data_IF_734284897205
#
_entry.id   IF_734284897205
#
_cell.length_a   1.000
_cell.length_b   1.000
_cell.length_c   1.000
_cell.angle_alpha   90.00
_cell.angle_beta   90.00
_cell.angle_gamma   90.00
#
_symmetry.space_group_name_H-M   'P 1'
#
loop_
_entity.id
_entity.type
_entity.pdbx_description
1 polymer ?
#
# COMPACT_ATOMS: atom_id res chain seq x y z
N UNK A 1 3.03 22.21 -10.19
CA UNK A 1 3.02 20.82 -9.36
C UNK A 1 4.17 19.65 -9.60
N UNK A 2 4.89 20.01 -10.47
CA UNK A 2 6.62 19.02 -10.30
C UNK A 2 7.55 19.17 -9.41
N UNK A 3 7.24 20.56 -8.24
CA UNK A 3 8.14 20.51 -7.10
C UNK A 3 7.34 20.04 -5.97
N UNK A 4 6.67 19.66 -6.35
CA UNK A 4 6.17 18.69 -4.64
C UNK A 4 6.82 17.47 -4.31
N UNK A 5 6.96 16.54 -3.36
CA UNK A 5 6.81 14.98 -3.31
C UNK A 5 6.07 14.60 -3.74
N UNK A 6 6.65 13.33 -4.57
CA UNK A 6 5.90 12.63 -5.81
C UNK A 6 4.23 12.02 -5.12
N UNK A 7 4.34 11.59 -3.40
CA UNK A 7 3.46 11.19 -2.78
C UNK A 7 2.35 12.61 -2.88
N UNK A 8 2.55 13.71 -2.49
CA UNK A 8 1.99 14.39 -2.25
C UNK A 8 1.14 14.99 -4.10
N UNK A 9 2.01 15.08 -4.72
CA UNK A 9 1.12 15.00 -5.99
C UNK A 9 0.02 13.90 -6.20
N UNK A 10 0.57 12.52 -5.53
CA UNK A 10 -0.71 11.32 -5.87
C UNK A 10 -1.43 11.99 -4.92
N UNK A 11 -1.85 12.93 -3.97
CA UNK A 11 -2.90 13.00 -3.28
C UNK A 11 -3.87 14.13 -3.44
N UNK A 12 -3.07 15.01 -4.01
CA UNK A 12 -3.24 16.34 -4.72
C UNK A 12 -4.35 15.72 -6.16
N UNK A 13 -3.72 15.08 -6.92
CA UNK A 13 -4.89 14.61 -7.98
C UNK A 13 -5.78 13.79 -7.69
N UNK A 14 -5.79 13.25 -6.67
CA UNK A 14 -6.68 12.16 -6.32
C UNK A 14 -7.67 12.95 -5.40
N UNK A 15 -7.66 13.93 -5.03
CA UNK A 15 -8.36 14.85 -4.33
C UNK A 15 -9.66 15.97 -5.07
N UNK A 16 -8.87 15.77 -5.99
CA UNK A 16 -9.20 16.31 -7.77
C UNK A 16 -10.66 15.67 -8.51
N UNK A 17 -10.15 14.74 -8.06
CA UNK A 17 -11.62 13.46 -9.09
C UNK A 17 -12.22 13.15 -7.98
N UNK A 18 -13.32 13.43 -8.37
CA UNK A 18 -14.74 13.06 -7.65
C UNK A 18 -16.04 11.79 -8.78
N UNK A 19 -15.54 10.59 -8.28
CA UNK A 19 -16.80 9.38 -9.08
C UNK A 19 -17.38 8.91 -8.26
N UNK A 20 -18.74 9.64 -8.28
CA UNK A 20 -20.15 8.55 -8.04
C UNK A 20 -20.19 7.43 -7.87
N UNK A 21 -20.51 6.64 -6.67
CA UNK A 21 -20.87 5.59 -6.97
C UNK A 21 -19.00 4.40 -6.88
N UNK A 22 -18.22 4.92 -6.89
CA UNK A 22 -17.04 4.01 -7.16
C UNK A 22 -17.06 3.45 -5.56
N UNK A 23 -17.26 3.36 -4.76
CA UNK A 23 -17.12 3.01 -3.53
C UNK A 23 -18.45 1.33 -3.39
N UNK A 24 -19.56 1.60 -3.95
CA UNK A 24 -20.13 0.55 -4.06
C UNK A 24 -20.11 -0.60 -5.31
N UNK A 25 -19.60 0.11 -6.06
CA UNK A 25 -18.57 -0.18 -7.63
C UNK A 25 -17.39 -0.99 -6.82
N UNK A 26 -16.73 -0.78 -6.32
CA UNK A 26 -15.35 -1.52 -5.81
C UNK A 26 -15.57 -2.28 -4.77
N UNK A 27 -16.39 -1.67 -3.60
CA UNK A 27 -16.23 -2.72 -2.46
C UNK A 27 -17.51 -3.73 -2.12
N UNK A 28 -17.83 -4.45 -3.37
CA UNK A 28 -19.15 -5.16 -3.59
C UNK A 28 -18.89 -5.87 -1.97
N UNK A 29 -20.40 -7.03 -1.61
CA UNK A 29 -20.81 -7.15 -0.70
C UNK A 29 -19.78 -8.56 -0.78
N UNK A 30 -19.81 -9.44 -1.92
CA UNK A 30 -18.86 -10.60 -1.89
C UNK A 30 -17.05 -10.36 -1.73
N UNK A 31 -16.47 -9.36 -2.31
CA UNK A 31 -15.08 -8.78 -1.56
C UNK A 31 -15.69 -8.60 0.17
N UNK A 32 -15.90 -7.79 0.70
CA UNK A 32 -16.48 -7.24 1.72
C UNK A 32 -16.18 -8.83 2.72
N UNK A 33 -17.37 -10.30 2.34
CA UNK A 33 -16.97 -10.95 2.95
C UNK A 33 -15.99 -12.20 2.96
N UNK A 34 -15.53 -12.19 1.53
CA UNK A 34 -13.64 -12.54 1.27
C UNK A 34 -13.16 -11.82 2.21
N UNK A 35 -12.69 -10.77 2.47
CA UNK A 35 -12.00 -10.10 3.42
C UNK A 35 -12.06 -10.79 5.14
N UNK A 36 -13.61 -10.32 5.25
CA UNK A 36 -13.88 -11.17 6.15
C UNK A 36 -13.15 -12.57 6.79
N UNK A 37 -13.25 -13.36 6.00
CA UNK A 37 -13.21 -14.44 6.45
C UNK A 37 -11.48 -14.90 5.95
N UNK A 38 -11.04 -13.74 5.12
CA UNK A 38 -9.48 -14.04 5.26
C UNK A 38 -8.74 -13.35 6.53
N UNK A 39 -9.75 -11.75 7.34
CA UNK A 39 -9.26 -11.60 8.69
C UNK A 39 -9.84 -12.48 9.84
N UNK A 40 -10.54 -13.63 9.53
CA UNK A 40 -10.93 -14.05 10.63
C UNK A 40 -12.23 -13.79 11.21
N UNK A 41 -12.53 -12.66 10.93
CA UNK A 41 -13.39 -11.87 11.85
C UNK A 41 -14.55 -11.11 11.29
N UNK A 42 -15.56 -10.34 11.62
CA UNK A 42 -16.23 -9.72 10.53
C UNK A 42 -15.70 -8.23 10.70
N UNK A 43 -15.55 -8.23 9.26
CA UNK A 43 -14.73 -6.80 9.14
C UNK A 43 -15.48 -5.66 8.42
N UNK A 44 -15.54 -4.39 8.04
CA UNK A 44 -16.44 -3.40 7.73
C UNK A 44 -15.53 -2.89 6.96
N UNK A 45 -15.84 -1.80 5.96
CA UNK A 45 -15.21 -0.76 4.68
C UNK A 45 -15.10 0.25 5.62
N UNK A 46 -14.30 1.16 5.83
CA UNK A 46 -14.35 2.83 6.34
C UNK A 46 -15.01 3.16 4.78
N UNK A 47 -15.58 4.49 5.59
CA UNK A 47 -16.41 5.48 4.50
C UNK A 47 -15.68 5.91 2.90
N UNK A 48 -15.80 5.77 2.20
CA UNK A 48 -15.16 5.93 0.90
C UNK A 48 -14.00 5.24 0.31
N UNK A 49 -13.88 4.92 -1.00
CA UNK A 49 -12.86 4.54 -1.55
C UNK A 49 -11.94 5.92 -1.77
N UNK A 50 -10.66 5.61 -2.11
CA UNK A 50 -9.87 6.41 -2.20
C UNK A 50 -9.16 6.34 -3.46
N UNK A 51 -9.29 7.48 -4.47
CA UNK A 51 -8.46 7.02 -5.81
C UNK A 51 -7.07 7.25 -5.69
N UNK A 52 -5.93 6.84 -5.94
CA UNK A 52 -4.90 6.53 -5.97
C UNK A 52 -3.85 7.08 -7.40
N UNK A 53 -4.21 7.83 -8.02
CA UNK A 53 -3.43 8.81 -9.21
C UNK A 53 -2.12 8.83 -9.20
N UNK A 54 -1.40 7.88 -9.95
CA UNK A 54 0.31 8.72 -10.04
C UNK A 54 0.44 8.96 -11.56
N UNK A 55 0.62 10.51 -11.78
CA UNK A 55 0.82 11.33 -12.82
C UNK A 55 2.12 10.10 -13.65
N UNK A 56 2.22 10.15 -15.06
CA UNK A 56 3.57 9.67 -15.65
C UNK A 56 4.40 10.24 -15.48
N UNK A 57 5.99 9.94 -15.89
CA UNK A 57 7.16 10.19 -16.09
C UNK A 57 7.22 10.98 -14.51
N UNK A 58 7.40 10.59 -13.34
CA UNK A 58 7.81 10.93 -12.16
C UNK A 58 9.02 11.32 -11.99
N UNK A 59 9.89 10.48 -13.04
CA UNK A 59 11.15 10.32 -12.54
C UNK A 59 12.05 8.69 -12.61
N UNK A 60 13.52 8.51 -12.33
CA UNK A 60 14.02 7.31 -12.24
C UNK A 60 13.32 6.35 -11.32
N UNK A 61 13.17 5.24 -11.63
CA UNK A 61 12.85 4.63 -10.12
C UNK A 61 13.53 4.62 -9.46
N UNK A 62 13.31 4.45 -8.30
CA UNK A 62 14.39 4.24 -6.64
C UNK A 62 13.26 3.81 -5.28
N UNK A 63 13.91 3.31 -4.12
CA UNK A 63 13.54 3.31 -2.99
C UNK A 63 13.55 4.04 -1.84
N UNK A 64 14.50 5.52 -2.40
CA UNK A 64 15.43 6.64 -2.14
C UNK A 64 14.29 7.87 -1.53
N UNK A 65 14.45 7.94 -0.50
CA UNK A 65 13.10 9.40 -0.67
C UNK A 65 11.58 8.87 -0.75
N UNK A 66 11.39 8.03 -0.46
CA UNK A 66 9.37 7.78 -0.76
C UNK A 66 9.44 7.63 0.87
N UNK A 67 8.30 7.87 1.37
CA UNK A 67 7.53 7.77 2.15
C UNK A 67 6.92 6.64 3.11
N UNK A 68 7.96 5.88 3.35
CA UNK A 68 7.48 4.64 4.37
C UNK A 68 6.74 4.53 5.25
N UNK A 69 5.56 4.10 5.39
CA UNK A 69 5.06 4.51 6.92
C UNK A 69 3.67 2.99 7.07
N UNK A 70 3.19 2.88 8.22
CA UNK A 70 2.10 1.92 8.35
C UNK A 70 1.14 2.95 8.71
N UNK A 71 -0.42 2.38 8.41
CA UNK A 71 -1.72 2.78 8.38
C UNK A 71 -1.73 2.64 10.02
N UNK A 72 -2.09 1.65 10.47
CA UNK A 72 -2.46 1.51 11.91
C UNK A 72 -1.30 0.41 12.69
N UNK A 73 -1.33 1.13 14.03
CA UNK A 73 -0.60 0.33 14.83
C UNK A 73 -1.69 -0.87 15.86
N UNK A 74 -1.16 -2.15 16.39
CA UNK A 74 -2.20 -2.90 16.68
C UNK A 74 -1.98 -2.94 18.25
N UNK A 75 -2.28 -2.97 18.64
CA UNK A 75 -2.41 -3.54 20.38
C UNK A 75 -3.80 -4.49 20.47
N UNK A 76 -3.13 -5.84 20.83
CA UNK A 76 -1.77 -6.64 20.78
C UNK A 76 -1.44 -6.24 19.54
N UNK A 77 -0.10 -6.54 19.47
CA UNK A 77 0.72 -6.09 17.88
C UNK A 77 0.44 -7.13 17.39
N UNK A 78 0.20 -8.53 17.82
CA UNK A 78 -0.27 -9.83 16.76
C UNK A 78 -1.73 -9.75 16.55
N UNK A 79 -2.62 -9.01 17.36
CA UNK A 79 -4.03 -8.79 16.33
C UNK A 79 -4.32 -8.18 14.96
N UNK A 80 -4.90 -8.88 14.25
CA UNK A 80 -5.39 -7.80 13.26
C UNK A 80 -5.92 -7.03 13.35
N UNK A 81 -5.64 -5.63 13.01
CA UNK A 81 -5.80 -4.13 13.02
C UNK A 81 -7.10 -3.91 12.13
N UNK A 82 -6.54 -4.18 10.82
CA UNK A 82 -7.45 -4.21 9.59
C UNK A 82 -6.86 -4.67 8.21
N UNK A 83 -7.68 -4.80 7.37
CA UNK A 83 -7.37 -5.18 5.92
C UNK A 83 -7.46 -3.91 5.07
N UNK A 84 -6.53 -3.39 4.50
CA UNK A 84 -6.34 -2.12 3.01
C UNK A 84 -6.78 -3.47 1.81
N UNK A 85 -7.46 -2.66 0.85
CA UNK A 85 -7.88 -3.31 -0.21
C UNK A 85 -7.30 -2.64 -1.50
N UNK A 86 -6.32 -2.61 -2.40
CA UNK A 86 -5.95 -2.19 -3.52
C UNK A 86 -6.45 -2.32 -4.60
N UNK A 87 -7.81 -1.62 -5.55
CA UNK A 87 -7.61 -2.09 -6.91
C UNK A 87 -7.06 -1.47 -7.83
N UNK A 88 -6.84 -2.55 -8.76
CA UNK A 88 -5.93 -1.94 -10.03
C UNK A 88 -7.06 -1.56 -11.06
N UNK A 89 -7.59 -0.59 -11.16
CA UNK A 89 -8.29 0.41 -12.06
C UNK A 89 -7.64 -0.22 -13.11
N UNK A 90 -6.11 0.49 -13.81
CA UNK A 90 -4.99 -0.24 -15.01
C UNK A 90 -4.54 -1.08 -14.81
N UNK A 91 -3.85 -1.52 -16.21
CA UNK A 91 -2.99 -2.22 -16.22
C UNK A 91 -1.51 -1.96 -15.12
N UNK A 92 -0.57 -1.95 -13.95
CA UNK A 92 0.42 -2.02 -13.82
C UNK A 92 1.24 -2.42 -13.91
N UNK A 93 2.40 -1.60 -14.42
CA UNK A 93 3.75 -2.46 -14.73
C UNK A 93 4.41 -2.27 -13.64
N UNK A 94 5.56 -2.92 -13.56
CA UNK A 94 6.48 -3.21 -12.50
C UNK A 94 7.52 -1.51 -12.67
N UNK A 95 7.48 -0.74 -11.39
CA UNK A 95 8.17 0.29 -11.63
C UNK A 95 6.60 1.42 -12.33
N UNK A 96 5.73 1.26 -12.59
CA UNK A 96 4.65 1.98 -12.70
C UNK A 96 3.94 2.89 -11.83
N UNK A 97 4.66 2.79 -10.70
CA UNK A 97 4.39 3.65 -9.61
C UNK A 97 3.21 3.20 -8.33
N UNK A 98 3.29 2.00 -8.34
CA UNK A 98 2.17 0.95 -7.73
C UNK A 98 2.48 1.23 -5.92
N UNK A 99 1.63 0.31 -5.33
CA UNK A 99 2.20 1.08 -3.92
C UNK A 99 3.01 -0.03 -3.67
N UNK A 100 4.18 -0.25 -2.49
CA UNK A 100 4.80 -0.96 -2.36
C UNK A 100 4.93 -1.35 -0.88
N UNK A 101 5.35 -2.78 -0.77
CA UNK A 101 5.07 -2.99 0.47
C UNK A 101 6.85 -4.16 1.31
N UNK A 102 6.87 -4.09 2.82
CA UNK A 102 8.11 -4.76 2.52
C UNK A 102 6.78 -5.91 3.56
N UNK A 103 6.70 -6.88 2.39
CA UNK A 103 6.16 -7.89 3.23
C UNK A 103 6.61 -8.89 4.08
N UNK A 104 5.60 -9.57 5.15
CA UNK A 104 6.38 -10.15 6.32
C UNK A 104 6.44 -9.04 7.55
N UNK A 105 6.79 -7.42 6.91
CA UNK A 105 7.17 -6.74 8.17
C UNK A 105 6.07 -6.55 9.39
N UNK A 106 4.63 -6.78 9.28
CA UNK A 106 3.66 -7.02 10.35
C UNK A 106 3.98 -7.88 11.45
N UNK A 107 4.51 -8.84 11.07
CA UNK A 107 5.36 -10.12 11.47
C UNK A 107 6.43 -10.24 12.52
N UNK A 108 6.88 -8.92 12.16
CA UNK A 108 7.62 -8.61 12.95
C UNK A 108 7.84 -7.84 14.34
N UNK A 109 8.88 -8.09 15.58
CA UNK A 109 8.37 -7.43 16.64
C UNK A 109 8.71 -6.03 16.49
N UNK A 110 7.50 -5.25 17.28
CA UNK A 110 7.63 -3.64 16.66
C UNK A 110 8.94 -3.25 17.91
N UNK A 111 8.89 -3.77 19.03
CA UNK A 111 10.18 -3.28 19.71
C UNK A 111 11.24 -3.83 19.57
N UNK A 112 11.83 -4.34 18.64
CA UNK A 112 13.37 -5.20 18.42
C UNK A 112 13.73 -4.60 16.87
N UNK A 113 14.88 -5.21 16.15
CA UNK A 113 15.37 -5.15 14.95
C UNK A 113 14.12 -4.79 13.58
N UNK A 114 13.23 -6.01 14.10
CA UNK A 114 11.94 -5.74 13.01
C UNK A 114 11.17 -4.55 13.26
N UNK A 115 11.39 -3.28 13.85
CA UNK A 115 10.62 -2.44 14.16
C UNK A 115 10.07 -1.11 13.08
N UNK A 116 8.83 -0.83 12.63
CA UNK A 116 9.02 -0.25 11.39
C UNK A 116 10.22 0.92 11.41
N UNK A 117 10.53 1.85 12.50
CA UNK A 117 11.89 2.93 12.50
C UNK A 117 13.32 1.39 11.99
N UNK A 118 13.68 0.76 12.34
CA UNK A 118 14.77 -0.40 12.24
C UNK A 118 14.61 -0.20 10.44
N UNK A 119 13.19 -1.51 10.09
CA UNK A 119 13.40 -1.30 8.80
C UNK A 119 13.46 -0.06 7.79
N UNK A 120 13.20 0.75 8.08
CA UNK A 120 12.98 2.13 7.61
C UNK A 120 14.71 2.76 7.26
N UNK A 121 15.09 2.47 8.50
CA UNK A 121 16.69 2.84 8.93
C UNK A 121 17.81 1.84 7.75
N UNK A 122 17.27 1.24 7.08
CA UNK A 122 17.85 -0.19 6.74
C UNK A 122 17.88 -0.08 5.02
N UNK A 123 16.22 0.35 4.76
CA UNK A 123 15.96 0.73 3.91
C UNK A 123 16.54 2.08 3.19
N UNK A 124 17.18 2.89 3.97
CA UNK A 124 17.89 3.98 3.68
C UNK A 124 19.79 3.80 3.53
N UNK A 125 20.08 3.10 4.36
CA UNK A 125 21.80 2.67 4.66
C UNK A 125 22.28 1.86 4.38
N UNK A 126 21.17 0.45 3.97
CA UNK A 126 22.02 -0.60 3.28
C UNK A 126 22.75 -0.34 2.21
N UNK A 127 23.65 -1.20 1.65
CA UNK A 127 24.72 -1.50 0.55
C UNK A 127 24.13 -2.84 -0.46
N UNK A 128 23.32 -3.99 0.29
CA UNK A 128 22.90 -4.59 -0.44
C UNK A 128 21.38 -5.31 0.32
N UNK A 129 20.41 -4.23 -0.10
CA UNK A 129 19.13 -4.24 0.17
C UNK A 129 18.45 -5.52 0.40
N UNK A 130 18.74 -6.53 -0.65
CA UNK A 130 18.26 -7.52 -0.86
C UNK A 130 18.40 -8.70 0.28
N UNK A 131 19.81 -8.69 0.09
CA UNK A 131 20.31 -10.01 1.03
C UNK A 131 19.84 -9.25 2.60
N UNK A 132 19.97 -8.11 3.31
CA UNK A 132 19.78 -7.54 4.51
C UNK A 132 18.09 -7.59 4.65
N UNK A 133 17.50 -7.42 3.99
CA UNK A 133 15.82 -8.03 3.82
C UNK A 133 15.64 -8.93 4.13
N UNK A 134 16.34 -10.19 3.21
CA UNK A 134 16.15 -11.89 3.70
C UNK A 134 16.44 -11.90 4.56
N UNK A 135 17.56 -11.09 5.24
CA UNK A 135 17.98 -11.60 6.56
C UNK A 135 17.60 -11.55 7.75
N UNK A 136 16.25 -10.37 7.72
CA UNK A 136 15.20 -9.98 7.89
C UNK A 136 14.07 -10.77 8.27
N UNK A 137 14.16 -11.61 7.06
CA UNK A 137 12.82 -12.82 7.14
C UNK A 137 11.65 -11.44 6.09
N UNK A 138 11.97 -10.23 5.38
CA UNK A 138 11.35 -9.84 4.44
C UNK A 138 11.48 -9.21 3.72
N UNK A 139 10.96 -8.77 2.40
CA UNK A 139 10.83 -8.58 1.04
C UNK A 139 9.89 -7.41 0.13
N UNK A 140 10.49 -7.06 -0.71
CA UNK A 140 10.05 -5.60 -0.98
C UNK A 140 9.11 -6.25 -2.45
N UNK A 141 7.36 -6.17 -2.31
CA UNK A 141 6.54 -6.56 -3.13
C UNK A 141 6.06 -5.10 -3.71
N UNK A 142 5.77 -5.00 -4.97
CA UNK A 142 5.07 -3.84 -6.05
C UNK A 142 3.78 -4.72 -6.42
N UNK A 143 2.37 -3.86 -6.05
CA UNK A 143 1.37 -4.39 -5.65
C UNK A 143 0.73 -4.02 -7.41
N UNK A 144 1.95 -4.60 -8.35
CA UNK A 144 1.68 -4.71 -10.27
C UNK A 144 0.66 -5.42 -10.67
N UNK A 145 0.33 -5.76 -11.28
CA UNK A 145 -0.96 -6.69 -12.26
C UNK A 145 -1.65 -6.05 -13.32
N UNK A 146 -2.70 -6.71 -13.54
CA UNK A 146 -4.07 -6.10 -14.48
C UNK A 146 -5.15 -6.01 -13.84
N UNK A 147 -5.66 -4.79 -14.53
CA UNK A 147 -7.39 -4.25 -14.65
C UNK A 147 -7.92 -5.04 -13.89
N UNK A 148 -8.45 -5.04 -12.63
CA UNK A 148 -9.34 -5.95 -12.12
C UNK A 148 -8.80 -6.73 -11.00
N UNK A 149 -7.44 -6.70 -11.23
CA UNK A 149 -6.77 -7.45 -9.57
C UNK A 149 -7.14 -6.63 -8.38
N UNK A 150 -7.37 -7.41 -7.26
CA UNK A 150 -7.26 -6.69 -6.08
C UNK A 150 -6.15 -6.90 -5.46
N UNK A 151 -5.05 -6.28 -4.68
CA UNK A 151 -4.09 -6.69 -3.61
C UNK A 151 -4.99 -6.33 -1.96
N UNK A 152 -4.72 -7.13 -1.06
CA UNK A 152 -4.98 -7.60 -0.02
C UNK A 152 -3.91 -7.00 0.93
N UNK A 153 -3.99 -6.31 1.59
CA UNK A 153 -2.72 -5.91 2.77
C UNK A 153 -3.10 -5.67 3.83
N UNK A 154 -2.63 -6.83 5.34
CA UNK A 154 -2.41 -6.27 6.87
C UNK A 154 -2.29 -4.65 7.06
N UNK A 155 -2.86 -3.85 7.26
CA UNK A 155 -2.76 -2.70 7.24
C UNK A 155 -1.00 -1.98 8.48
N UNK A 156 -0.96 -2.91 8.78
CA UNK A 156 0.45 -3.09 10.13
C UNK A 156 1.48 -2.61 9.20
N UNK A 157 1.40 -3.62 7.75
CA UNK A 157 2.70 -3.61 6.96
C UNK A 157 3.33 -2.36 6.32
N UNK A 158 4.64 -2.28 6.43
CA UNK A 158 5.72 -0.96 6.24
C UNK A 158 5.61 -1.25 4.83
N UNK A 159 4.71 0.35 4.03
CA UNK A 159 4.48 0.33 2.48
C UNK A 159 4.33 1.76 2.57
N UNK A 160 4.59 1.98 0.65
CA UNK A 160 4.60 3.40 0.36
C UNK A 160 4.42 3.28 -1.33
N UNK A 161 3.42 4.51 -1.39
CA UNK A 161 3.90 4.84 -2.66
C UNK A 161 4.80 4.89 -3.43
N UNK A 162 4.97 4.05 -4.84
CA UNK A 162 6.03 4.32 -5.70
C UNK A 162 6.37 5.02 -6.39
N UNK A 163 7.34 5.57 -7.41
CA UNK A 163 7.46 6.45 -8.50
C UNK A 163 6.93 5.78 -9.46
N UNK A 164 6.11 6.75 -10.11
CA UNK A 164 5.47 6.30 -11.50
C UNK A 164 7.08 6.50 -12.83
N UNK A 165 7.59 5.41 -12.97
CA UNK A 165 8.50 5.66 -13.82
C UNK A 165 8.26 5.65 -15.46
N UNK A 166 6.75 4.94 -15.74
CA UNK A 166 6.40 4.92 -16.56
C UNK A 166 5.56 6.22 -17.35
N UNK A 167 5.17 5.88 -18.71
CA UNK A 167 4.76 7.24 -19.65
C UNK A 167 3.29 6.89 -19.15
N UNK A 168 2.52 6.04 -18.68
CA UNK A 168 1.12 6.41 -18.65
C UNK A 168 0.64 6.89 -17.31
N UNK A 169 -0.16 7.32 -17.10
CA UNK A 169 -1.10 6.94 -16.40
C UNK A 169 -1.54 5.97 -15.16
N UNK A 170 -1.02 6.37 -13.88
CA UNK A 170 -1.35 4.69 -13.27
C UNK A 170 -3.04 5.13 -12.30
N UNK A 171 -3.80 4.61 -12.77
CA UNK A 171 -4.87 4.50 -11.80
C UNK A 171 -5.33 3.29 -10.95
N UNK A 172 -5.25 3.13 -9.43
CA UNK A 172 -5.64 2.64 -8.57
C UNK A 172 -7.13 3.08 -7.77
N UNK A 173 -7.50 2.51 -7.17
CA UNK A 173 -8.40 2.58 -6.06
C UNK A 173 -8.21 2.02 -4.46
N UNK A 174 -8.42 2.80 -3.53
CA UNK A 174 -8.04 1.70 -2.70
C UNK A 174 -9.31 1.95 -1.06
N UNK A 175 -9.53 0.96 -0.24
CA UNK A 175 -10.74 0.91 0.93
C UNK A 175 -9.62 0.18 1.95
N UNK A 176 -9.62 1.05 2.95
CA UNK A 176 -9.53 -0.12 4.49
C UNK A 176 -11.04 -1.05 5.31
N UNK A 177 -10.55 -1.51 5.46
CA UNK A 177 -11.79 -2.75 6.19
C UNK A 177 -11.23 -3.12 8.15
N UNK A 178 -12.25 -2.53 8.78
CA UNK A 178 -11.35 -2.57 10.41
C UNK A 178 -12.57 -3.37 11.16
N UNK A 179 -11.51 -3.93 11.46
CA UNK A 179 -12.95 -5.50 12.80
C UNK A 179 -13.77 -4.45 13.33
N UNK A 180 -15.54 -4.67 13.71
CA UNK A 180 -16.84 -3.58 13.91
C UNK A 180 -16.25 -3.98 15.44
N UNK A 181 -16.18 -2.48 16.00
CA UNK A 181 -16.03 -1.89 17.80
C UNK A 181 -17.26 -2.35 18.54
#
# INVERSE_FOLDING_TARGET
MRQLPFFQQIGKFSALVNVPGLHDALATPELIEFISRLGGQALTPSQGTQLLLSPPNQGDWTLNGLNWHVDVTADPPHRLAGIQAFFLIDDVSPHGGATLALAGSHRLDPSGPGSASALRKLLRTSDDLERDLHGSGVSIIEMSGRAGDICLMDMRLLHTPSINASKHLRMMATCRCFPRA
#
